data_IF_004458314327
#
_entry.id   IF_004458314327
#
_cell.length_a   1.000
_cell.length_b   1.000
_cell.length_c   1.000
_cell.angle_alpha   90.00
_cell.angle_beta   90.00
_cell.angle_gamma   90.00
#
_symmetry.space_group_name_H-M   'P 1'
#
loop_
_entity.id
_entity.type
_entity.pdbx_description
1 polymer ?
#
# COMPACT_ATOMS: atom_id res chain seq x y z
N UNK A 1 -22.49 -13.56 25.36
CA UNK A 1 -21.18 -12.73 25.62
C UNK A 1 -20.41 -13.14 24.12
N UNK A 2 -19.97 -11.74 23.39
CA UNK A 2 -19.12 -12.24 22.35
C UNK A 2 -17.68 -11.22 22.27
N UNK A 3 -17.43 -11.42 23.29
CA UNK A 3 -15.83 -10.31 24.20
C UNK A 3 -14.71 -11.02 23.13
N UNK A 4 -14.32 -12.61 22.60
CA UNK A 4 -13.84 -13.06 22.01
C UNK A 4 -12.84 -12.55 20.54
N UNK A 5 -14.00 -12.14 19.61
CA UNK A 5 -14.32 -11.53 18.21
C UNK A 5 -13.55 -10.14 18.46
N UNK A 6 -13.53 -9.42 19.38
CA UNK A 6 -12.68 -8.02 19.14
C UNK A 6 -11.21 -7.98 19.42
N UNK A 7 -10.63 -8.91 19.92
CA UNK A 7 -9.34 -9.04 19.51
C UNK A 7 -8.11 -9.48 18.74
N UNK A 8 -9.02 -10.46 18.04
CA UNK A 8 -8.77 -11.07 16.36
C UNK A 8 -8.75 -9.93 15.47
N UNK A 9 -9.77 -9.11 15.91
CA UNK A 9 -10.11 -8.33 14.36
C UNK A 9 -9.38 -7.37 14.70
N UNK A 10 -8.76 -6.80 16.43
CA UNK A 10 -7.75 -5.66 16.28
C UNK A 10 -6.18 -5.91 15.88
N UNK A 11 -5.64 -7.22 16.07
CA UNK A 11 -4.90 -7.86 15.62
C UNK A 11 -4.33 -8.22 14.11
N UNK A 12 -5.45 -8.01 13.22
CA UNK A 12 -5.37 -8.45 11.67
C UNK A 12 -5.51 -6.96 11.32
N UNK A 13 -6.47 -6.19 12.12
CA UNK A 13 -6.19 -4.83 11.44
C UNK A 13 -4.68 -3.91 11.86
N UNK A 14 -4.51 -4.42 12.74
CA UNK A 14 -2.91 -3.81 13.08
C UNK A 14 -1.86 -4.35 11.32
N UNK A 15 -2.14 -5.84 11.46
CA UNK A 15 -1.17 -6.20 10.35
C UNK A 15 -1.40 -6.08 9.24
N UNK A 16 -2.71 -5.06 8.74
CA UNK A 16 -3.10 -5.18 7.43
C UNK A 16 -2.48 -3.92 7.22
N UNK A 17 -2.75 -2.50 8.45
CA UNK A 17 -2.11 -1.56 8.08
C UNK A 17 -0.61 -1.41 8.00
N UNK A 18 -0.03 -2.39 8.91
CA UNK A 18 1.84 -2.62 8.76
C UNK A 18 2.22 -3.00 6.88
N UNK A 19 1.10 -3.76 6.68
CA UNK A 19 1.50 -3.86 5.14
C UNK A 19 1.16 -2.93 3.70
N UNK A 20 0.38 -2.03 4.36
CA UNK A 20 -0.34 -0.83 3.42
C UNK A 20 0.95 0.20 3.64
N UNK A 21 1.53 0.04 5.07
CA UNK A 21 2.76 0.93 4.89
C UNK A 21 3.69 0.44 4.58
N UNK A 22 4.03 -0.88 4.58
CA UNK A 22 5.00 -1.30 3.87
C UNK A 22 5.19 -1.28 2.22
N UNK A 23 3.96 -1.38 1.85
CA UNK A 23 3.50 -0.90 0.20
C UNK A 23 3.84 0.27 -0.38
N UNK A 24 3.15 1.45 0.71
CA UNK A 24 2.84 2.70 0.15
C UNK A 24 5.37 3.25 0.05
N UNK A 25 5.91 2.51 0.99
CA UNK A 25 7.46 2.93 1.31
C UNK A 25 8.00 2.37 0.08
N UNK A 26 7.82 1.32 -0.06
CA UNK A 26 7.97 0.16 -1.55
C UNK A 26 7.70 0.84 -2.91
N UNK A 27 6.75 1.51 -3.21
CA UNK A 27 6.07 2.20 -3.76
C UNK A 27 6.87 3.84 -4.26
N UNK A 28 6.53 4.54 -3.13
CA UNK A 28 7.94 5.77 -2.99
C UNK A 28 9.12 5.77 -3.28
N UNK A 29 9.32 4.63 -2.53
CA UNK A 29 11.30 4.36 -2.69
C UNK A 29 11.64 4.05 -4.32
N UNK A 30 10.81 2.99 -5.25
CA UNK A 30 10.69 2.29 -6.64
C UNK A 30 10.32 4.39 -7.52
N UNK A 31 9.84 4.67 -6.79
CA UNK A 31 9.05 6.18 -7.82
C UNK A 31 10.78 6.90 -7.46
N UNK A 32 11.32 7.07 -6.41
CA UNK A 32 12.53 7.84 -6.85
C UNK A 32 13.64 7.39 -7.28
N UNK A 33 13.88 6.06 -7.44
CA UNK A 33 13.94 5.06 -8.21
C UNK A 33 14.24 5.44 -9.64
N UNK A 34 12.65 5.17 -9.86
CA UNK A 34 12.47 5.70 -11.33
C UNK A 34 12.70 7.20 -11.84
N UNK A 35 12.50 8.02 -10.81
CA UNK A 35 13.13 9.60 -10.96
C UNK A 35 14.34 9.96 -11.39
N UNK A 36 15.31 9.19 -10.65
CA UNK A 36 16.66 9.47 -10.65
C UNK A 36 17.41 8.61 -11.81
N UNK A 37 16.17 7.61 -12.56
CA UNK A 37 16.67 6.70 -13.83
C UNK A 37 16.41 7.68 -14.95
N UNK A 38 15.50 8.38 -14.45
CA UNK A 38 14.89 9.09 -15.65
C UNK A 38 15.97 10.38 -15.78
N UNK A 39 16.36 11.30 -14.64
CA UNK A 39 17.09 12.08 -14.87
C UNK A 39 18.82 11.61 -14.90
N UNK A 40 19.09 10.48 -14.81
CA UNK A 40 20.36 10.09 -15.34
C UNK A 40 20.71 10.20 -16.79
N UNK A 41 21.45 11.11 -17.55
CA UNK A 41 21.53 11.36 -18.66
C UNK A 41 22.91 10.65 -19.76
N UNK A 42 23.98 9.91 -18.77
CA UNK A 42 25.17 8.69 -19.07
C UNK A 42 24.53 7.48 -19.11
N UNK A 43 23.37 7.08 -18.96
CA UNK A 43 22.59 5.44 -19.20
C UNK A 43 22.52 5.31 -20.97
N UNK A 44 22.88 4.41 -21.89
CA UNK A 44 22.14 3.69 -22.43
C UNK A 44 20.34 3.95 -23.24
N UNK A 45 19.92 4.66 -24.10
CA UNK A 45 18.87 4.72 -24.01
C UNK A 45 18.15 3.58 -23.91
N UNK A 46 18.29 2.28 -24.96
CA UNK A 46 17.60 1.18 -25.13
C UNK A 46 17.55 0.41 -23.51
N UNK A 47 18.88 0.42 -22.72
CA UNK A 47 18.92 -0.12 -21.60
C UNK A 47 17.92 0.70 -20.22
N UNK A 48 18.22 2.29 -20.34
CA UNK A 48 16.77 2.52 -19.82
C UNK A 48 15.68 2.76 -19.70
N UNK A 49 15.13 2.68 -21.17
CA UNK A 49 13.82 2.54 -21.35
C UNK A 49 13.48 1.15 -20.72
N UNK A 50 14.26 -0.01 -20.93
CA UNK A 50 13.94 -1.54 -20.16
C UNK A 50 13.87 -1.63 -18.56
N UNK A 51 14.97 -1.28 -18.04
CA UNK A 51 14.74 -0.45 -16.85
C UNK A 51 13.37 0.47 -16.70
N UNK A 52 13.34 1.27 -17.16
CA UNK A 52 11.78 2.58 -16.62
C UNK A 52 10.56 1.69 -16.41
N UNK A 53 10.85 0.49 -17.89
CA UNK A 53 9.48 -0.32 -18.31
C UNK A 53 9.12 -1.45 -17.15
N UNK A 54 10.32 -1.90 -16.67
CA UNK A 54 10.59 -2.67 -15.48
C UNK A 54 10.01 -1.91 -13.97
N UNK A 55 10.57 -1.08 -13.93
CA UNK A 55 9.86 0.03 -12.84
C UNK A 55 8.61 0.35 -12.45
N UNK A 56 8.28 0.69 -13.85
CA UNK A 56 6.69 1.07 -13.94
C UNK A 56 5.59 0.04 -13.62
N UNK A 57 6.04 -0.87 -14.55
CA UNK A 57 5.29 -2.30 -13.75
C UNK A 57 5.64 -2.50 -12.73
N UNK A 58 6.58 -2.62 -12.14
CA UNK A 58 6.52 -3.14 -10.30
C UNK A 58 5.44 -2.16 -9.53
N UNK A 59 5.74 -1.01 -10.05
CA UNK A 59 5.23 0.55 -9.22
C UNK A 59 3.33 -0.23 -9.30
N UNK A 60 3.14 -0.46 -10.52
CA UNK A 60 1.55 -0.53 -10.49
C UNK A 60 1.58 -1.91 -10.32
N UNK A 61 1.82 -2.62 -9.82
CA UNK A 61 1.59 -4.22 -9.31
C UNK A 61 1.62 -3.73 -7.85
N UNK A 62 2.56 -3.25 -7.40
CA UNK A 62 2.24 -2.43 -5.31
C UNK A 62 1.07 -1.76 -5.63
N UNK A 63 1.12 -1.05 -6.45
CA UNK A 63 -0.05 0.51 -6.38
C UNK A 63 -1.88 -0.97 -6.17
N UNK A 64 -1.62 -1.80 -7.09
CA UNK A 64 -2.84 -2.31 -7.19
C UNK A 64 -2.92 -3.57 -5.81
N UNK A 65 -1.80 -4.05 -5.09
CA UNK A 65 -1.65 -4.57 -3.55
C UNK A 65 -2.04 -3.59 -2.86
N UNK A 66 -1.83 -2.15 -2.87
CA UNK A 66 -2.35 -1.59 -2.03
C UNK A 66 -3.56 -1.15 -1.91
N UNK A 67 -3.89 -0.90 -3.36
CA UNK A 67 -5.73 -0.76 -3.35
C UNK A 67 -6.40 -1.90 -2.98
N UNK A 68 -5.92 -3.31 -3.12
CA UNK A 68 -6.92 -4.31 -2.88
C UNK A 68 -6.67 -4.57 -0.76
N UNK A 69 -5.52 -4.32 -0.16
CA UNK A 69 -4.90 -4.36 1.13
C UNK A 69 -6.33 -2.86 1.48
N UNK A 70 -6.15 -2.26 0.84
CA UNK A 70 -7.04 -1.01 1.52
C UNK A 70 -8.66 -1.85 1.18
N UNK A 71 -8.86 -2.03 0.10
CA UNK A 71 -10.41 -2.40 -0.13
C UNK A 71 -10.85 -3.42 1.47
N UNK A 72 -9.45 -4.47 1.65
CA UNK A 72 -10.15 -5.71 2.67
C UNK A 72 -10.46 -4.81 3.95
N UNK A 73 -9.35 -3.88 4.32
CA UNK A 73 -9.77 -2.80 5.29
C UNK A 73 -10.92 -2.31 5.73
N UNK A 74 -11.61 -1.77 4.05
CA UNK A 74 -13.02 -1.49 4.09
C UNK A 74 -14.52 -2.43 4.26
N UNK A 75 -13.97 -3.65 3.77
CA UNK A 75 -14.90 -4.69 3.95
C UNK A 75 -15.45 -4.96 5.14
N UNK A 76 -13.72 -5.28 5.88
CA UNK A 76 -13.83 -5.95 7.33
C UNK A 76 -13.97 -4.53 8.65
N UNK A 77 -13.96 -3.25 8.16
CA UNK A 77 -14.97 -2.52 8.76
C UNK A 77 -16.21 -2.28 9.01
N UNK A 78 -16.64 -2.28 7.16
CA UNK A 78 -18.46 -2.89 7.16
C UNK A 78 -18.76 -4.48 7.78
N UNK A 79 -18.47 -5.15 7.57
CA UNK A 79 -18.31 -6.48 8.48
C UNK A 79 -18.61 -6.87 9.85
N UNK A 80 -18.00 -5.35 10.15
CA UNK A 80 -17.71 -5.89 11.83
C UNK A 80 -19.02 -4.49 12.53
N UNK A 81 -19.47 -3.73 11.28
CA UNK A 81 -20.59 -2.90 11.67
C UNK A 81 -19.52 -1.20 12.71
N UNK A 82 -18.43 -1.34 11.71
CA UNK A 82 -17.47 -0.21 12.53
C UNK A 82 -18.28 0.87 11.47
N UNK A 83 -18.22 1.83 12.72
CA UNK A 83 -18.95 3.52 12.05
C UNK A 83 -17.83 3.80 10.60
N UNK A 84 -18.28 4.61 9.94
CA UNK A 84 -17.09 5.39 8.52
C UNK A 84 -16.44 6.01 9.26
N UNK A 85 -16.67 6.57 10.37
CA UNK A 85 -15.71 7.49 10.72
C UNK A 85 -14.14 6.69 11.80
N UNK A 86 -14.55 5.40 12.40
CA UNK A 86 -13.39 4.71 12.66
C UNK A 86 -12.86 4.02 11.65
N UNK A 87 -13.04 3.78 10.31
CA UNK A 87 -12.49 3.34 9.17
C UNK A 87 -11.77 4.90 8.78
N UNK A 88 -12.42 5.61 8.82
CA UNK A 88 -11.39 6.84 8.62
C UNK A 88 -10.08 7.20 8.92
N UNK A 89 -10.36 7.31 10.15
CA UNK A 89 -9.29 7.34 11.66
C UNK A 89 -8.44 6.04 11.20
N UNK A 90 -8.61 4.78 10.74
CA UNK A 90 -7.77 3.51 10.80
C UNK A 90 -6.93 4.21 9.80
N UNK A 91 -7.93 4.49 8.35
CA UNK A 91 -6.95 5.32 7.19
C UNK A 91 -5.94 6.07 7.40
N UNK A 92 -6.68 6.91 7.86
CA UNK A 92 -5.77 8.29 8.25
C UNK A 92 -4.44 7.81 9.42
N UNK A 93 -4.76 6.80 10.39
CA UNK A 93 -3.21 6.26 10.80
C UNK A 93 -2.46 5.16 9.85
N UNK A 94 -3.26 4.97 8.51
CA UNK A 94 -2.10 4.02 7.97
C UNK A 94 -1.56 5.43 7.16
N UNK A 95 -2.09 6.25 7.49
CA UNK A 95 -1.41 7.44 6.14
C UNK A 95 -0.48 7.95 7.17
N UNK A 96 -0.43 8.18 7.99
CA UNK A 96 0.19 8.73 9.33
C UNK A 96 1.33 7.99 9.56
#
# INVERSE_FOLDING_TARGET
>A
MPILNQAAYQTRRKKNLKMIRELKRQIEEKQQELQALMADQNMDPEIKKSKVGALVTEIATLSAGLATANNALVKQARENKISPDQLQQAQQLAAK
#
